data_IF_877500370468
#
_entry.id   IF_877500370468
#
_cell.length_a   1.000
_cell.length_b   1.000
_cell.length_c   1.000
_cell.angle_alpha   90.00
_cell.angle_beta   90.00
_cell.angle_gamma   90.00
#
_symmetry.space_group_name_H-M   'P 1'
#
loop_
_entity.id
_entity.type
_entity.pdbx_description
1 polymer ?
#
# COMPACT_ATOMS: atom_id res chain seq x y z
N UNK A 1 20.59 -5.65 -6.75
CA UNK A 1 19.52 -4.32 -7.39
C UNK A 1 18.63 -4.27 -6.09
N UNK A 2 19.46 -3.05 -5.73
CA UNK A 2 19.17 -3.14 -4.44
C UNK A 2 18.85 -1.26 -4.34
N UNK A 3 19.26 -0.68 -5.46
CA UNK A 3 18.96 0.98 -5.45
C UNK A 3 17.44 1.12 -6.50
N UNK A 4 16.53 1.68 -5.25
CA UNK A 4 15.07 1.97 -6.40
C UNK A 4 14.83 3.07 -7.05
N UNK A 5 16.15 4.17 -7.11
CA UNK A 5 16.42 4.96 -8.47
C UNK A 5 16.72 4.36 -9.53
N UNK A 6 17.83 3.68 -9.22
CA UNK A 6 18.35 3.10 -10.64
C UNK A 6 17.38 2.21 -11.54
N UNK A 7 16.38 1.80 -10.55
CA UNK A 7 15.21 0.45 -11.09
C UNK A 7 15.01 1.65 -12.14
N UNK A 8 14.58 2.68 -11.45
CA UNK A 8 13.02 3.84 -11.81
C UNK A 8 13.98 4.13 -13.02
N UNK A 9 15.31 4.77 -13.14
CA UNK A 9 15.98 5.23 -14.22
C UNK A 9 15.72 4.14 -15.27
N UNK A 10 16.32 3.14 -15.16
CA UNK A 10 16.44 2.23 -16.35
C UNK A 10 14.94 1.93 -16.96
N UNK A 11 14.04 1.82 -16.23
CA UNK A 11 12.29 1.70 -16.60
C UNK A 11 12.13 2.78 -17.30
N UNK A 12 12.10 4.08 -16.80
CA UNK A 12 11.85 5.20 -17.62
C UNK A 12 12.55 5.26 -19.12
N UNK A 13 13.93 5.06 -18.81
CA UNK A 13 14.78 5.22 -20.39
C UNK A 13 14.15 3.78 -21.23
N UNK A 14 13.91 2.87 -20.91
CA UNK A 14 13.52 2.02 -21.79
C UNK A 14 12.21 2.23 -22.37
N UNK A 15 11.29 2.55 -21.29
CA UNK A 15 9.84 2.80 -21.85
C UNK A 15 9.99 4.01 -22.96
N UNK A 16 10.86 5.19 -22.63
CA UNK A 16 10.68 6.04 -23.85
C UNK A 16 11.50 5.41 -24.77
N UNK A 17 12.33 4.60 -24.59
CA UNK A 17 12.91 3.94 -26.04
C UNK A 17 12.16 3.56 -26.60
N UNK A 18 10.98 2.65 -26.13
CA UNK A 18 10.24 1.97 -26.75
C UNK A 18 9.06 2.53 -27.46
N UNK A 19 8.72 3.94 -26.79
CA UNK A 19 7.67 4.37 -27.47
C UNK A 19 8.36 5.47 -28.74
N UNK A 20 9.69 5.53 -28.77
CA UNK A 20 10.43 6.69 -29.60
C UNK A 20 10.52 5.42 -30.95
N UNK A 21 10.99 4.24 -30.40
CA UNK A 21 11.30 3.34 -31.62
C UNK A 21 9.62 2.84 -32.57
N UNK A 22 9.15 2.88 -31.06
CA UNK A 22 7.22 2.11 -32.04
C UNK A 22 6.66 3.54 -32.72
N UNK A 23 6.74 4.45 -32.37
CA UNK A 23 5.97 5.27 -33.53
C UNK A 23 7.08 6.75 -33.81
N UNK A 24 7.82 5.93 -34.97
CA UNK A 24 9.14 6.95 -35.31
C UNK A 24 8.34 8.47 -35.60
N UNK A 25 8.39 9.61 -35.42
CA UNK A 25 8.20 10.63 -36.10
C UNK A 25 9.38 10.92 -36.80
N UNK A 26 8.70 11.44 -38.26
CA UNK A 26 9.94 12.04 -39.57
C UNK A 26 10.74 13.17 -39.23
N UNK A 27 10.19 14.00 -38.43
CA UNK A 27 10.68 15.56 -38.31
C UNK A 27 11.17 15.33 -36.98
N UNK A 28 12.50 16.19 -37.28
CA UNK A 28 13.45 16.18 -36.15
C UNK A 28 12.54 16.94 -34.88
N UNK A 29 12.25 18.51 -35.03
CA UNK A 29 11.76 19.21 -33.87
C UNK A 29 10.61 18.36 -33.27
N UNK A 30 9.33 18.04 -33.78
CA UNK A 30 8.76 16.53 -33.59
C UNK A 30 9.24 15.80 -32.57
N UNK A 31 10.57 15.01 -32.91
CA UNK A 31 11.00 14.05 -32.18
C UNK A 31 11.35 14.30 -30.48
N UNK A 32 12.09 15.65 -30.69
CA UNK A 32 12.27 16.19 -29.76
C UNK A 32 11.74 16.89 -28.81
N UNK A 33 10.23 17.69 -29.43
CA UNK A 33 9.20 18.33 -28.55
C UNK A 33 8.67 16.84 -27.45
N UNK A 34 8.53 15.88 -28.52
CA UNK A 34 7.95 14.57 -27.88
C UNK A 34 8.34 14.14 -26.78
N UNK A 35 10.19 13.89 -27.36
CA UNK A 35 11.16 13.48 -25.74
C UNK A 35 10.95 14.36 -25.03
N UNK A 36 10.93 15.84 -24.83
CA UNK A 36 11.09 16.50 -23.84
C UNK A 36 9.82 16.50 -22.96
N UNK A 37 8.30 16.38 -23.96
CA UNK A 37 6.87 16.36 -23.18
C UNK A 37 7.23 14.98 -21.95
N UNK A 38 7.57 13.61 -22.85
CA UNK A 38 7.52 12.50 -22.34
C UNK A 38 8.53 12.21 -20.98
N UNK A 39 9.66 13.15 -20.81
CA UNK A 39 11.06 12.95 -20.09
C UNK A 39 10.97 14.31 -18.56
N UNK A 40 9.43 14.94 -18.66
CA UNK A 40 9.09 15.20 -17.78
C UNK A 40 8.37 14.86 -16.39
N UNK A 41 8.73 14.47 -15.51
CA UNK A 41 8.20 14.79 -14.46
C UNK A 41 6.21 14.10 -14.80
N UNK A 42 5.63 13.71 -13.88
CA UNK A 42 3.92 13.44 -14.46
C UNK A 42 3.67 13.41 -15.87
N UNK A 43 4.47 12.69 -16.97
CA UNK A 43 3.98 12.84 -17.55
C UNK A 43 4.03 10.97 -18.08
N UNK A 44 5.17 10.54 -18.82
CA UNK A 44 5.62 8.85 -18.78
C UNK A 44 5.72 8.50 -17.06
N UNK A 45 6.31 9.60 -16.43
CA UNK A 45 6.32 8.49 -15.10
C UNK A 45 6.73 9.43 -14.35
N UNK A 46 6.25 9.19 -12.74
CA UNK A 46 6.75 10.67 -11.49
C UNK A 46 8.12 9.85 -11.04
N UNK A 47 8.35 10.77 -11.05
CA UNK A 47 9.58 10.61 -9.72
C UNK A 47 9.46 9.76 -8.49
N UNK A 48 10.42 8.78 -7.84
CA UNK A 48 9.99 7.98 -7.19
C UNK A 48 10.11 9.06 -6.09
N UNK A 49 9.36 8.37 -4.98
CA UNK A 49 9.29 8.84 -3.50
C UNK A 49 10.00 7.89 -2.62
N UNK A 50 10.33 8.26 -1.44
CA UNK A 50 10.78 7.10 -0.75
C UNK A 50 10.49 7.97 0.72
N UNK A 51 9.28 7.09 1.40
CA UNK A 51 8.92 7.69 2.70
C UNK A 51 9.33 6.55 3.32
N UNK A 52 10.05 6.80 4.91
CA UNK A 52 10.19 5.76 5.91
C UNK A 52 8.91 5.61 6.69
N UNK A 53 8.36 4.12 6.53
CA UNK A 53 7.28 4.08 7.43
C UNK A 53 7.57 2.97 8.42
N UNK A 54 7.64 3.48 9.75
CA UNK A 54 7.91 2.52 10.83
C UNK A 54 6.90 1.41 10.85
N UNK A 55 7.27 0.02 11.47
CA UNK A 55 6.17 -1.17 11.68
C UNK A 55 5.37 -0.14 12.67
N UNK A 56 3.99 -0.49 12.36
CA UNK A 56 2.86 -0.63 13.79
C UNK A 56 3.04 -1.16 14.73
N UNK A 57 3.13 -0.72 15.65
CA UNK A 57 3.12 -1.43 16.97
C UNK A 57 2.70 -2.46 16.80
N UNK A 58 2.84 -4.07 17.52
CA UNK A 58 2.17 -5.27 17.18
C UNK A 58 1.12 -4.84 18.86
N UNK A 59 0.28 -5.48 19.09
CA UNK A 59 -0.47 -5.58 19.96
C UNK A 59 -0.44 -7.40 20.77
N UNK A 60 0.31 -8.05 19.98
CA UNK A 60 0.82 -9.12 20.67
C UNK A 60 -0.48 -10.36 20.65
N UNK A 61 -1.60 -9.48 20.02
CA UNK A 61 -3.03 -10.46 20.26
C UNK A 61 -3.52 -11.07 18.81
N UNK A 62 -3.83 -11.72 18.59
CA UNK A 62 -4.21 -12.57 17.43
C UNK A 62 -6.43 -11.81 17.59
N UNK A 63 -6.50 -12.25 16.81
CA UNK A 63 -8.30 -11.90 17.02
C UNK A 63 -8.99 -12.61 17.50
N UNK A 64 -8.48 -13.90 17.40
CA UNK A 64 -9.06 -15.02 18.28
C UNK A 64 -9.21 -14.60 19.36
N UNK A 65 -8.31 -14.13 19.69
CA UNK A 65 -7.52 -13.58 21.48
C UNK A 65 -8.27 -12.23 22.17
N UNK A 66 -8.53 -11.37 20.79
CA UNK A 66 -9.44 -10.24 20.76
C UNK A 66 -10.77 -10.65 20.78
N UNK A 67 -11.25 -11.54 20.32
CA UNK A 67 -12.73 -11.85 20.22
C UNK A 67 -13.02 -12.40 22.11
N UNK A 68 -11.96 -12.85 22.51
CA UNK A 68 -12.40 -13.11 23.80
C UNK A 68 -11.84 -12.50 24.76
N UNK A 69 -11.10 -11.37 25.01
CA UNK A 69 -11.01 -10.15 25.86
C UNK A 69 -11.78 -8.76 25.51
N UNK A 70 -12.26 -8.93 24.60
CA UNK A 70 -13.30 -7.88 24.32
C UNK A 70 -14.92 -8.14 24.75
N UNK A 71 -15.25 -7.53 25.66
CA UNK A 71 -16.64 -7.96 25.81
C UNK A 71 -17.17 -7.41 24.64
N UNK A 72 -18.87 -8.06 23.97
CA UNK A 72 -19.72 -7.92 23.10
C UNK A 72 -19.04 -8.27 22.09
N UNK A 73 -17.60 -8.82 21.79
CA UNK A 73 -17.40 -9.61 20.46
C UNK A 73 -18.26 -11.09 20.96
N UNK A 74 -18.23 -12.17 19.46
CA UNK A 74 -18.43 -12.60 19.49
C UNK A 74 -17.55 -13.74 19.44
N UNK A 75 -17.69 -15.09 20.26
CA UNK A 75 -16.42 -15.52 20.63
C UNK A 75 -15.39 -16.47 18.85
N UNK A 76 -16.90 -17.10 18.45
CA UNK A 76 -16.36 -17.59 17.28
C UNK A 76 -15.56 -16.49 15.76
N UNK A 77 -15.59 -15.19 16.28
CA UNK A 77 -14.66 -14.27 15.20
C UNK A 77 -13.68 -14.31 14.81
N UNK A 78 -12.98 -15.03 16.06
CA UNK A 78 -11.26 -15.46 15.17
C UNK A 78 -11.41 -16.59 14.20
N UNK A 79 -12.40 -17.72 14.28
CA UNK A 79 -12.25 -18.68 13.80
C UNK A 79 -13.11 -18.45 11.95
N UNK A 80 -14.38 -17.89 12.30
CA UNK A 80 -14.78 -17.34 11.31
C UNK A 80 -13.86 -16.65 10.14
N UNK A 81 -13.30 -15.20 10.90
CA UNK A 81 -12.62 -14.63 9.92
C UNK A 81 -11.19 -15.79 9.60
N UNK A 82 -11.06 -16.80 10.42
CA UNK A 82 -9.87 -17.91 9.75
C UNK A 82 -10.35 -18.43 8.30
N UNK A 83 -11.67 -18.59 8.15
CA UNK A 83 -12.26 -19.30 7.08
C UNK A 83 -11.87 -18.35 5.47
N UNK A 84 -11.02 -17.73 5.23
CA UNK A 84 -10.30 -17.00 4.43
C UNK A 84 -10.45 -14.97 4.49
N UNK A 85 -10.97 -14.80 5.36
CA UNK A 85 -11.00 -13.06 5.71
C UNK A 85 -9.70 -12.56 6.36
N UNK A 86 -9.01 -13.43 6.56
CA UNK A 86 -7.38 -13.23 7.67
C UNK A 86 -7.19 -14.42 7.71
N UNK A 87 -5.17 -14.58 7.87
CA UNK A 87 -4.72 -15.58 7.91
C UNK A 87 -4.11 -15.61 9.68
N UNK A 88 -4.43 -16.60 10.08
CA UNK A 88 -4.23 -16.71 11.75
C UNK A 88 -3.18 -16.56 12.43
N UNK A 89 -2.35 -16.25 11.03
CA UNK A 89 -0.78 -16.30 11.87
C UNK A 89 -0.80 -14.87 12.35
N UNK A 90 -1.39 -14.21 12.20
CA UNK A 90 -1.21 -12.31 11.98
C UNK A 90 -1.78 -11.86 13.40
N UNK A 91 -0.45 -11.14 13.72
CA UNK A 91 -0.84 -10.43 15.35
C UNK A 91 -1.49 -9.30 14.84
N UNK A 92 -2.59 -8.51 15.65
CA UNK A 92 -2.93 -7.29 15.21
C UNK A 92 -1.80 -6.35 15.64
N UNK A 93 -2.18 -4.99 14.94
CA UNK A 93 -1.34 -4.04 15.19
C UNK A 93 -2.62 -3.03 16.62
N UNK A 94 -1.76 -2.73 17.39
CA UNK A 94 -2.70 -1.86 18.82
C UNK A 94 -2.99 -1.34 18.15
N UNK A 95 -3.34 -0.17 17.22
CA UNK A 95 -4.23 0.71 16.63
C UNK A 95 -5.61 -0.37 15.99
N UNK A 96 -5.22 -1.68 15.55
CA UNK A 96 -6.35 -2.15 14.91
C UNK A 96 -7.14 -2.88 16.21
N UNK A 97 -6.57 -3.48 17.35
CA UNK A 97 -7.29 -3.72 18.50
C UNK A 97 -8.00 -2.53 19.19
N UNK A 98 -7.42 -1.49 19.39
CA UNK A 98 -8.01 0.00 20.15
C UNK A 98 -9.16 -0.07 19.29
N UNK A 99 -8.99 0.58 17.74
CA UNK A 99 -10.14 0.13 17.05
C UNK A 99 -11.51 -0.89 17.16
N UNK A 100 -10.91 -1.91 17.31
CA UNK A 100 -12.18 -2.80 17.39
C UNK A 100 -13.04 -2.42 19.01
N UNK A 101 -12.35 -2.65 19.79
CA UNK A 101 -12.83 -2.04 21.18
C UNK A 101 -13.43 -0.81 21.46
N UNK A 102 -13.01 -0.05 21.01
CA UNK A 102 -13.41 1.14 21.00
C UNK A 102 -15.19 1.10 19.85
N UNK A 103 -15.32 0.49 19.04
CA UNK A 103 -16.60 0.34 17.87
C UNK A 103 -17.56 -0.74 18.56
N UNK A 104 -17.05 -1.64 19.68
CA UNK A 104 -18.60 -2.03 20.57
C UNK A 104 -19.70 -1.13 20.66
N UNK A 105 -19.21 -0.15 20.67
CA UNK A 105 -20.40 1.17 21.51
C UNK A 105 -21.05 2.15 20.64
N UNK A 106 -20.22 2.17 20.02
CA UNK A 106 -19.70 3.94 19.40
C UNK A 106 -19.35 3.57 17.77
N UNK A 107 -19.65 4.47 16.86
CA UNK A 107 -19.29 4.59 15.30
C UNK A 107 -17.94 4.98 15.62
N UNK A 108 -16.73 4.59 15.36
CA UNK A 108 -15.23 4.75 15.25
C UNK A 108 -14.91 5.43 13.85
N UNK A 109 -13.97 6.80 13.61
CA UNK A 109 -13.11 6.92 12.57
C UNK A 109 -11.91 6.35 12.87
N UNK A 110 -11.24 5.55 11.84
CA UNK A 110 -10.09 4.97 11.89
C UNK A 110 -9.02 6.00 10.89
N UNK A 111 -8.54 6.70 11.70
CA UNK A 111 -7.26 7.74 10.84
C UNK A 111 -5.94 7.22 10.36
N UNK A 112 -5.62 6.18 9.49
CA UNK A 112 -4.33 5.17 9.76
C UNK A 112 -4.08 5.51 8.05
N UNK A 113 -2.92 5.15 7.82
CA UNK A 113 -1.89 5.56 6.62
C UNK A 113 -2.90 4.35 5.47
N UNK A 114 -2.68 4.49 4.60
CA UNK A 114 -2.87 3.27 3.77
C UNK A 114 -1.81 2.23 3.61
N UNK A 115 -2.30 0.87 3.56
CA UNK A 115 -1.33 -0.44 3.47
C UNK A 115 -1.59 -0.71 5.58
N UNK A 116 -1.99 0.16 5.94
CA UNK A 116 -1.83 0.29 7.85
C UNK A 116 -3.04 -1.27 7.93
N UNK A 117 -3.51 -2.16 7.17
CA UNK A 117 -4.08 -3.18 7.77
C UNK A 117 -5.97 -2.55 8.64
N UNK A 118 -6.57 -1.29 7.95
CA UNK A 118 -7.38 -0.80 8.12
C UNK A 118 -8.65 -1.82 8.21
N UNK A 119 -8.36 -2.97 7.01
CA UNK A 119 -9.69 -3.81 6.91
C UNK A 119 -9.36 -4.84 7.90
N UNK A 120 -8.52 -5.14 8.74
CA UNK A 120 -8.56 -6.16 9.80
C UNK A 120 -8.72 -5.33 11.53
N UNK A 121 -9.73 -4.04 10.78
CA UNK A 121 -9.87 -3.38 11.86
C UNK A 121 -11.08 -3.07 12.28
#
# INVERSE_FOLDING_TARGET
MNDPYRVFETLRDHYLMYIESRFALRHEKLRQERHDLLNQDTHLYREPHIEFVPPYQSSDKKLAQAATEIDGLPDELGDFAAHGLFAQRYSLHQHQYDAIKAAQNKHVVITAGTGSGKTEA
#
